data_IF_243849396105
#
_entry.id   IF_243849396105
#
_cell.length_a   1.000
_cell.length_b   1.000
_cell.length_c   1.000
_cell.angle_alpha   90.00
_cell.angle_beta   90.00
_cell.angle_gamma   90.00
#
_symmetry.space_group_name_H-M   'P 1'
#
loop_
_entity.id
_entity.type
_entity.pdbx_description
1 polymer ?
#
# COMPACT_ATOMS: atom_id res chain seq x y z
N UNK A 1 17.74 16.04 -17.83
CA UNK A 1 16.20 15.59 -17.52
C UNK A 1 15.45 16.04 -18.31
N UNK A 2 14.74 14.95 -19.05
CA UNK A 2 13.87 14.82 -19.59
C UNK A 2 12.29 14.40 -18.90
N UNK A 3 11.45 15.34 -19.87
CA UNK A 3 10.14 15.95 -19.54
C UNK A 3 9.38 15.38 -20.13
N UNK A 4 8.53 14.46 -19.60
CA UNK A 4 7.32 13.74 -20.59
C UNK A 4 5.49 14.60 -20.51
N UNK A 5 5.49 14.40 -21.39
CA UNK A 5 3.72 14.95 -21.58
C UNK A 5 3.05 14.63 -20.01
N UNK A 6 1.96 15.66 -19.97
CA UNK A 6 1.28 15.26 -19.19
C UNK A 6 0.20 13.73 -19.53
N UNK A 7 -0.15 12.93 -18.49
CA UNK A 7 -0.52 11.97 -18.40
C UNK A 7 -0.99 11.54 -17.42
N UNK A 8 -2.52 11.25 -17.64
CA UNK A 8 -3.23 10.85 -16.02
C UNK A 8 -2.35 9.68 -15.28
N UNK A 9 -2.62 9.89 -13.82
CA UNK A 9 -2.34 9.38 -12.72
C UNK A 9 -2.94 9.15 -11.72
N UNK A 10 -3.18 7.63 -11.48
CA UNK A 10 -3.85 7.69 -10.10
C UNK A 10 -3.88 8.65 -9.13
N UNK A 11 -5.02 9.28 -8.94
CA UNK A 11 -5.44 9.80 -7.29
C UNK A 11 -5.00 9.55 -6.26
N UNK A 12 -4.19 10.36 -5.36
CA UNK A 12 -3.98 10.19 -4.24
C UNK A 12 -4.38 10.93 -2.99
N UNK A 13 -4.30 10.91 -1.88
CA UNK A 13 -5.10 11.54 -0.63
C UNK A 13 -4.54 12.92 -0.42
N UNK A 14 -3.14 13.06 -1.04
CA UNK A 14 -2.24 14.11 -1.15
C UNK A 14 -2.64 15.13 -2.27
N UNK A 15 -2.47 14.56 -3.48
CA UNK A 15 -3.52 14.98 -4.46
C UNK A 15 -4.81 16.10 -4.30
N UNK A 16 -5.29 15.22 -3.68
CA UNK A 16 -7.10 15.47 -3.44
C UNK A 16 -6.77 16.28 -2.50
N UNK A 17 -5.90 16.09 -1.20
CA UNK A 17 -6.12 17.94 -0.15
C UNK A 17 -5.38 18.78 -0.67
N UNK A 18 -4.18 18.56 -1.90
CA UNK A 18 -3.78 20.02 -2.12
C UNK A 18 -4.07 19.73 -3.55
N UNK A 19 -5.46 20.19 -4.14
CA UNK A 19 -5.61 20.79 -5.05
C UNK A 19 -5.72 22.05 -6.21
N UNK A 20 -4.95 23.30 -5.36
CA UNK A 20 -4.23 24.10 -5.62
C UNK A 20 -2.88 24.42 -5.76
N UNK A 21 -2.12 23.26 -6.05
CA UNK A 21 -1.05 23.32 -6.12
C UNK A 21 -0.60 22.00 -7.05
N UNK A 22 0.35 22.65 -8.18
CA UNK A 22 1.05 21.43 -8.92
C UNK A 22 2.15 20.82 -8.13
N UNK A 23 2.14 19.21 -8.57
CA UNK A 23 3.33 18.09 -8.50
C UNK A 23 3.44 17.48 -9.41
N UNK A 24 4.59 16.90 -9.25
CA UNK A 24 5.61 16.74 -10.19
C UNK A 24 6.30 15.23 -9.71
N UNK A 25 6.34 14.15 -10.49
CA UNK A 25 6.46 12.83 -10.21
C UNK A 25 8.29 12.78 -10.94
N UNK A 26 8.81 12.69 -10.15
CA UNK A 26 10.04 12.63 -11.09
C UNK A 26 10.88 11.34 -10.44
N UNK A 27 11.30 10.79 -11.04
CA UNK A 27 11.90 9.41 -11.98
C UNK A 27 13.47 9.47 -11.79
N UNK A 28 14.51 8.68 -10.97
CA UNK A 28 15.71 9.12 -11.24
C UNK A 28 16.53 7.56 -11.45
N UNK A 29 16.56 7.84 -12.82
CA UNK A 29 16.95 6.65 -14.05
C UNK A 29 18.00 6.99 -14.61
N UNK A 30 19.09 5.86 -15.04
CA UNK A 30 20.22 5.58 -15.97
C UNK A 30 19.38 6.21 -17.41
N UNK A 31 20.61 6.30 -18.16
CA UNK A 31 20.19 6.58 -19.68
C UNK A 31 19.19 5.46 -20.23
N UNK A 32 19.43 4.24 -19.86
CA UNK A 32 18.61 3.51 -20.82
C UNK A 32 17.33 3.12 -20.03
N UNK A 33 17.01 4.54 -18.86
CA UNK A 33 15.73 4.02 -18.28
C UNK A 33 15.66 3.03 -17.35
N UNK A 34 16.64 2.45 -16.70
CA UNK A 34 17.09 1.52 -15.88
C UNK A 34 16.62 2.12 -13.99
N UNK A 35 16.70 1.66 -13.36
CA UNK A 35 17.12 2.26 -12.07
C UNK A 35 18.33 2.02 -11.72
N UNK A 36 18.39 3.48 -10.91
CA UNK A 36 20.31 3.64 -10.70
C UNK A 36 20.86 2.65 -10.02
N UNK A 37 21.85 2.56 -10.30
CA UNK A 37 22.87 1.55 -9.64
C UNK A 37 24.63 2.59 -10.13
N UNK A 38 25.30 2.26 -8.43
CA UNK A 38 26.74 3.07 -8.17
C UNK A 38 26.23 4.33 -7.33
N UNK A 39 27.27 4.89 -6.94
CA UNK A 39 27.35 5.51 -5.45
C UNK A 39 27.79 7.26 -6.59
N UNK A 40 28.25 7.51 -7.31
CA UNK A 40 28.16 8.37 -7.86
C UNK A 40 27.72 9.33 -8.13
N UNK A 41 26.25 8.84 -8.65
CA UNK A 41 25.47 9.70 -9.00
C UNK A 41 24.90 10.31 -7.36
N UNK A 42 24.61 10.01 -6.48
CA UNK A 42 24.66 10.11 -5.14
C UNK A 42 24.57 11.79 -5.07
N UNK A 43 25.34 12.59 -5.35
CA UNK A 43 25.42 13.54 -5.01
C UNK A 43 25.06 14.63 -5.91
N UNK A 44 24.22 13.78 -7.25
CA UNK A 44 23.52 14.86 -7.99
C UNK A 44 22.23 14.57 -7.48
N UNK A 45 21.85 13.36 -7.09
CA UNK A 45 20.60 12.91 -6.48
C UNK A 45 20.41 13.79 -5.31
N UNK A 46 21.34 14.13 -4.40
CA UNK A 46 21.31 14.82 -3.10
C UNK A 46 20.78 16.14 -3.50
N UNK A 47 21.70 17.15 -4.24
CA UNK A 47 21.47 18.38 -4.63
C UNK A 47 19.71 18.28 -5.62
N UNK A 48 19.32 17.81 -6.19
CA UNK A 48 17.87 17.67 -6.39
C UNK A 48 16.62 17.15 -5.91
N UNK A 49 17.27 16.47 -4.47
CA UNK A 49 16.36 16.03 -3.44
C UNK A 49 16.49 17.46 -2.16
N UNK A 50 17.19 17.84 -2.37
CA UNK A 50 17.75 18.78 -1.41
C UNK A 50 17.05 20.92 -1.84
N UNK A 51 17.96 20.65 -3.48
CA UNK A 51 17.78 22.28 -3.98
C UNK A 51 16.32 21.74 -4.47
N UNK A 52 15.88 20.87 -5.17
CA UNK A 52 14.39 20.85 -5.75
C UNK A 52 14.69 20.91 -7.60
N UNK A 53 14.06 21.49 -8.09
CA UNK A 53 14.23 21.44 -9.61
C UNK A 53 13.41 22.92 -9.84
N UNK A 54 14.07 23.51 -10.81
CA UNK A 54 13.14 23.94 -11.56
C UNK A 54 12.30 24.52 -13.45
N UNK A 55 11.12 24.56 -13.31
CA UNK A 55 10.97 23.61 -14.65
C UNK A 55 9.48 25.05 -14.90
N UNK A 56 9.92 25.95 -16.13
CA UNK A 56 8.84 26.88 -16.70
C UNK A 56 8.55 28.01 -15.73
N UNK A 57 9.96 28.33 -15.01
CA UNK A 57 9.80 28.88 -13.67
C UNK A 57 9.07 29.40 -12.39
N UNK A 58 8.65 27.86 -12.54
CA UNK A 58 8.00 27.51 -10.88
C UNK A 58 9.25 26.47 -10.23
N UNK A 59 9.53 27.12 -9.25
CA UNK A 59 10.17 25.99 -8.11
C UNK A 59 9.58 25.02 -8.09
N UNK A 60 10.16 23.53 -8.11
CA UNK A 60 9.04 22.20 -7.55
C UNK A 60 10.31 21.61 -6.01
N UNK A 61 9.75 21.16 -5.32
CA UNK A 61 10.77 20.97 -4.24
C UNK A 61 10.27 19.57 -3.68
N UNK A 62 10.85 18.93 -3.19
CA UNK A 62 10.83 17.18 -2.62
C UNK A 62 9.86 17.18 -1.74
N UNK A 63 8.68 16.67 -2.01
CA UNK A 63 7.35 16.40 -1.13
C UNK A 63 7.25 14.84 0.07
N UNK A 64 7.78 14.07 -1.07
CA UNK A 64 8.29 12.90 -0.38
C UNK A 64 7.87 11.86 -0.96
N UNK A 65 8.07 10.43 -0.70
CA UNK A 65 7.80 9.23 -1.69
C UNK A 65 6.96 7.88 -1.13
N UNK A 66 5.90 7.50 -1.54
CA UNK A 66 5.81 6.10 -1.19
C UNK A 66 6.34 4.82 -1.08
N UNK A 67 6.28 3.85 -0.56
CA UNK A 67 6.67 2.69 -0.58
C UNK A 67 7.55 2.49 -1.81
N UNK A 68 6.42 2.49 -3.10
CA UNK A 68 6.32 1.75 -4.01
C UNK A 68 7.24 2.90 -4.85
N UNK A 69 7.40 3.92 -4.92
CA UNK A 69 8.06 5.13 -5.66
C UNK A 69 9.42 5.16 -5.17
N UNK A 70 9.59 4.59 -4.32
CA UNK A 70 10.99 4.50 -3.36
C UNK A 70 11.57 3.34 -3.88
N UNK A 71 10.83 1.92 -4.25
CA UNK A 71 11.34 0.64 -5.05
C UNK A 71 11.19 0.93 -6.38
N UNK A 72 11.02 2.03 -6.85
CA UNK A 72 10.87 2.26 -8.44
C UNK A 72 11.73 3.53 -8.79
N UNK A 73 12.77 3.80 -7.29
CA UNK A 73 13.42 5.66 -7.87
C UNK A 73 12.31 6.43 -8.17
N UNK A 74 11.57 6.66 -7.62
CA UNK A 74 11.17 8.13 -7.39
C UNK A 74 10.38 8.69 -6.42
N UNK A 75 10.01 10.07 -6.68
CA UNK A 75 9.39 10.71 -5.64
C UNK A 75 8.41 11.52 -6.19
N UNK A 76 7.94 12.96 -5.14
CA UNK A 76 6.62 13.29 -5.79
C UNK A 76 7.55 14.90 -5.06
N UNK A 77 7.26 15.82 -6.14
CA UNK A 77 7.86 16.95 -5.81
C UNK A 77 6.72 17.81 -5.89
N UNK A 78 6.37 18.92 -5.20
CA UNK A 78 5.45 20.23 -5.25
C UNK A 78 5.96 21.53 -5.23
N UNK A 79 4.90 22.42 -6.17
CA UNK A 79 5.32 23.79 -6.24
C UNK A 79 5.26 24.67 -5.22
N UNK A 80 6.33 24.95 -4.73
CA UNK A 80 6.27 25.86 -3.51
C UNK A 80 7.97 26.75 -3.54
N UNK A 81 7.76 27.50 -2.91
CA UNK A 81 9.09 28.76 -3.07
C UNK A 81 10.06 28.97 -2.04
N UNK A 82 10.24 28.02 -1.36
CA UNK A 82 10.81 27.38 -0.09
C UNK A 82 10.42 26.34 0.69
N UNK A 83 11.59 25.58 0.87
CA UNK A 83 11.58 24.28 2.06
C UNK A 83 10.29 25.04 3.42
N UNK A 84 10.70 25.85 3.52
CA UNK A 84 9.48 26.63 5.12
C UNK A 84 8.22 26.51 4.25
N UNK A 85 7.73 26.57 2.87
CA UNK A 85 6.05 26.28 2.71
C UNK A 85 6.02 24.48 2.20
N UNK A 86 6.95 24.15 1.57
CA UNK A 86 7.10 22.17 1.90
C UNK A 86 6.71 21.97 3.40
N UNK A 87 7.35 22.23 4.09
CA UNK A 87 7.30 21.95 5.73
C UNK A 87 5.92 22.06 6.36
N UNK A 88 5.54 23.46 6.04
CA UNK A 88 3.92 23.64 6.28
C UNK A 88 3.30 22.74 5.68
N UNK A 89 3.10 22.66 4.31
CA UNK A 89 2.24 21.53 3.53
C UNK A 89 2.24 20.30 4.47
N UNK A 90 3.77 19.84 4.60
CA UNK A 90 3.84 18.24 5.60
C UNK A 90 3.02 18.30 6.78
N UNK A 91 3.14 19.79 7.85
CA UNK A 91 2.57 19.84 8.71
C UNK A 91 0.91 19.72 8.40
N UNK A 92 0.24 20.28 7.58
CA UNK A 92 -1.09 20.02 7.33
C UNK A 92 -1.74 18.56 6.98
N UNK A 93 -0.02 17.29 7.02
CA UNK A 93 -0.74 15.92 6.01
C UNK A 93 -0.38 15.47 7.73
N UNK A 94 0.53 15.93 8.29
CA UNK A 94 0.72 14.94 9.57
C UNK A 94 0.80 16.39 10.70
N UNK A 95 -0.07 16.57 11.42
CA UNK A 95 -0.05 17.68 12.62
C UNK A 95 0.73 17.48 13.74
N UNK A 96 1.54 16.08 13.59
CA UNK A 96 2.54 16.05 15.20
C UNK A 96 3.57 15.33 14.62
N UNK A 97 4.28 15.94 13.76
CA UNK A 97 5.58 15.54 13.54
C UNK A 97 6.91 15.02 14.71
N UNK A 98 6.30 15.81 16.06
CA UNK A 98 6.96 15.26 17.00
C UNK A 98 7.20 13.91 17.47
N UNK A 99 5.87 13.23 17.10
CA UNK A 99 5.24 12.21 17.57
C UNK A 99 6.23 11.01 17.07
N UNK A 100 7.14 11.66 16.29
CA UNK A 100 7.36 10.29 15.59
C UNK A 100 9.25 10.25 16.13
N UNK A 101 9.73 8.97 16.35
CA UNK A 101 11.32 8.94 16.76
C UNK A 101 12.59 9.17 16.06
N UNK A 102 11.85 9.14 14.44
CA UNK A 102 12.60 8.76 13.55
C UNK A 102 12.22 9.69 12.04
N UNK A 103 13.03 9.71 11.55
CA UNK A 103 12.93 10.50 9.92
C UNK A 103 12.52 9.80 8.82
N UNK A 104 12.91 8.23 9.31
CA UNK A 104 12.29 7.30 8.41
C UNK A 104 11.29 6.94 8.63
N UNK A 105 10.33 7.01 10.32
CA UNK A 105 9.12 6.48 10.06
C UNK A 105 8.41 7.40 10.23
N UNK A 106 8.80 8.81 10.22
CA UNK A 106 8.05 10.33 9.59
C UNK A 106 7.96 10.24 8.27
N UNK A 107 8.88 9.89 7.43
CA UNK A 107 8.81 9.31 5.94
C UNK A 107 7.44 9.02 5.48
N UNK A 108 8.38 7.70 6.02
CA UNK A 108 7.33 6.18 5.51
C UNK A 108 5.63 6.55 6.09
N UNK A 109 5.12 7.25 7.31
CA UNK A 109 3.88 7.59 7.03
C UNK A 109 3.68 8.93 6.27
N UNK A 110 4.21 9.79 5.79
CA UNK A 110 4.42 11.03 4.90
C UNK A 110 3.72 9.91 3.73
N UNK A 111 4.33 9.01 3.08
CA UNK A 111 4.31 8.21 2.04
C UNK A 111 2.62 7.67 1.82
N UNK A 112 2.56 7.75 3.73
CA UNK A 112 0.43 7.39 2.92
C UNK A 112 -0.12 7.88 2.15
N UNK A 113 0.05 9.24 2.21
CA UNK A 113 -0.65 9.95 1.35
C UNK A 113 -0.79 9.69 0.10
N UNK A 114 0.58 9.23 -0.46
CA UNK A 114 1.60 9.34 -1.70
C UNK A 114 1.02 7.87 -2.52
N UNK A 115 0.20 7.29 -1.73
CA UNK A 115 -0.09 5.89 -2.31
C UNK A 115 -1.50 5.99 -2.98
N UNK A 116 -1.60 5.31 -4.60
CA UNK A 116 -2.31 5.78 -4.88
C UNK A 116 -3.45 5.11 -4.04
N UNK A 117 -4.81 5.96 -3.99
CA UNK A 117 -6.38 5.25 -3.61
C UNK A 117 -7.38 5.87 -3.95
N UNK A 118 -8.46 5.08 -4.08
CA UNK A 118 -9.97 5.60 -4.00
C UNK A 118 -10.99 5.84 -3.08
N UNK A 119 -11.25 7.26 -2.96
CA UNK A 119 -12.24 8.12 -1.94
C UNK A 119 -13.30 6.85 -2.14
N UNK A 120 -14.13 6.41 -1.15
CA UNK A 120 -15.43 5.85 -1.15
C UNK A 120 -16.42 6.33 0.22
N UNK A 121 -16.89 6.18 1.12
CA UNK A 121 -17.46 6.40 2.05
C UNK A 121 -16.90 7.52 3.17
N UNK A 122 -17.56 8.62 3.55
CA UNK A 122 -16.76 8.63 5.34
C UNK A 122 -17.56 7.94 6.21
N UNK A 123 -16.96 7.70 7.10
CA UNK A 123 -17.01 7.01 8.37
C UNK A 123 -16.69 7.62 9.29
N UNK A 124 -17.47 7.98 10.60
CA UNK A 124 -17.36 8.54 11.67
C UNK A 124 -16.68 7.87 12.74
N UNK A 125 -15.76 8.77 13.23
CA UNK A 125 -14.60 8.30 14.56
C UNK A 125 -15.52 7.28 15.89
N UNK A 126 -17.01 7.90 16.06
CA UNK A 126 -18.21 7.23 16.56
C UNK A 126 -18.50 5.83 16.28
N UNK A 127 -18.79 5.48 14.82
CA UNK A 127 -19.40 4.16 14.38
C UNK A 127 -17.58 3.62 14.36
N UNK A 128 -16.41 3.28 14.48
CA UNK A 128 -15.36 2.67 14.83
C UNK A 128 -15.04 2.72 16.13
N UNK A 129 -14.79 1.07 16.03
CA UNK A 129 -14.33 0.82 17.19
C UNK A 129 -12.83 -0.05 17.60
N UNK A 130 -12.14 0.16 18.57
CA UNK A 130 -10.79 -0.42 18.67
C UNK A 130 -11.12 -2.07 19.24
N UNK A 131 -10.52 -3.07 19.07
CA UNK A 131 -9.94 -4.06 19.97
C UNK A 131 -8.67 -4.46 19.55
N UNK A 132 -8.35 -5.48 20.90
CA UNK A 132 -6.93 -5.74 20.86
C UNK A 132 -6.42 -6.57 19.52
N UNK A 133 -5.35 -6.99 19.35
CA UNK A 133 -4.80 -7.78 18.56
C UNK A 133 -4.52 -9.33 18.90
N UNK A 134 -5.30 -10.18 17.94
CA UNK A 134 -5.06 -11.44 18.87
C UNK A 134 -3.64 -12.26 18.39
N UNK A 135 -3.29 -13.14 19.64
CA UNK A 135 -1.99 -13.45 19.53
C UNK A 135 -1.93 -15.01 19.78
N UNK A 136 -1.40 -15.28 19.12
CA UNK A 136 -0.87 -17.13 19.70
C UNK A 136 -0.48 -17.22 20.85
N UNK A 137 0.23 -18.56 21.27
CA UNK A 137 0.37 -19.12 22.55
C UNK A 137 1.89 -18.29 22.52
N UNK A 138 2.60 -18.18 21.96
CA UNK A 138 3.56 -17.79 21.34
C UNK A 138 4.25 -16.36 21.41
N UNK A 139 2.69 -15.21 21.58
CA UNK A 139 2.61 -14.08 21.53
C UNK A 139 2.75 -13.12 20.35
N UNK A 140 3.13 -14.11 18.91
CA UNK A 140 3.06 -13.59 17.60
C UNK A 140 1.94 -13.18 17.49
N UNK A 141 1.25 -12.06 16.85
CA UNK A 141 0.30 -11.04 16.02
C UNK A 141 -0.10 -12.14 15.00
N UNK A 142 -1.77 -12.18 15.29
CA UNK A 142 -2.22 -13.11 14.71
C UNK A 142 -3.27 -12.13 13.23
N UNK A 143 -3.23 -11.39 14.21
CA UNK A 143 -4.48 -10.19 13.11
C UNK A 143 -3.48 -8.84 13.06
N UNK A 144 -2.27 -8.93 12.40
CA UNK A 144 -1.76 -7.39 12.60
C UNK A 144 -1.70 -6.74 10.73
N UNK A 145 -2.67 -5.90 10.92
CA UNK A 145 -2.78 -4.75 9.90
C UNK A 145 -4.25 -5.72 9.11
N UNK A 146 -4.67 -6.28 10.54
CA UNK A 146 -6.35 -6.84 10.07
C UNK A 146 -7.41 -6.69 11.15
N UNK A 147 -8.36 -5.87 10.53
CA UNK A 147 -9.95 -5.54 10.96
C UNK A 147 -11.24 -6.10 10.83
N UNK A 148 -11.98 -5.56 10.69
CA UNK A 148 -13.25 -5.83 10.02
C UNK A 148 -14.05 -4.63 9.48
N UNK A 149 -14.77 -4.88 8.70
CA UNK A 149 -15.71 -4.00 7.89
C UNK A 149 -17.61 -4.51 8.05
N UNK A 150 -18.20 -3.72 8.61
CA UNK A 150 -19.69 -3.93 8.81
C UNK A 150 -20.09 -4.48 7.17
N UNK A 151 -21.13 -5.46 7.17
CA UNK A 151 -21.37 -5.25 6.01
C UNK A 151 -22.16 -4.25 4.76
N UNK A 152 -22.83 -3.01 5.51
CA UNK A 152 -23.63 -2.65 5.56
C UNK A 152 -22.80 -1.29 4.70
N UNK A 153 -21.44 -0.96 5.49
CA UNK A 153 -20.40 0.00 5.45
C UNK A 153 -19.66 -0.64 3.71
N UNK A 154 -19.34 -1.93 3.87
CA UNK A 154 -19.04 -2.87 2.66
C UNK A 154 -20.03 -2.73 1.70
N UNK A 155 -21.15 -2.77 1.75
CA UNK A 155 -21.94 -2.02 0.51
C UNK A 155 -21.87 -1.20 -0.18
N UNK A 156 -22.06 -0.30 0.66
CA UNK A 156 -21.56 1.22 -0.18
C UNK A 156 -20.30 1.43 -0.69
N UNK A 157 -19.35 1.03 0.36
CA UNK A 157 -17.93 0.81 -0.41
C UNK A 157 -18.06 0.27 -2.27
N UNK A 158 -18.39 -0.90 -1.81
CA UNK A 158 -18.51 -1.91 -3.25
C UNK A 158 -19.28 -0.87 -4.68
N UNK A 159 -20.32 -0.39 -4.18
CA UNK A 159 -21.59 0.91 -5.07
C UNK A 159 -19.98 1.60 -5.22
N UNK A 160 -19.98 2.50 -4.29
CA UNK A 160 -18.92 3.99 -4.49
C UNK A 160 -17.69 3.79 -5.44
N UNK A 161 -17.25 1.94 -5.60
CA UNK A 161 -16.58 1.53 -6.93
C UNK A 161 -17.07 1.35 -8.16
N UNK A 162 -18.11 1.09 -8.09
CA UNK A 162 -18.94 0.55 -8.96
C UNK A 162 -18.68 -0.93 -9.42
N UNK A 163 -18.13 -1.76 -8.13
CA UNK A 163 -18.18 -3.28 -8.04
C UNK A 163 -19.51 -4.09 -8.19
N UNK A 164 -19.70 -5.09 -9.43
CA UNK A 164 -20.92 -6.02 -9.54
C UNK A 164 -20.76 -6.91 -7.95
N UNK A 165 -20.69 -6.79 -6.96
CA UNK A 165 -20.61 -7.98 -5.34
C UNK A 165 -19.86 -7.48 -4.72
N UNK A 166 -20.11 -7.38 -3.38
CA UNK A 166 -19.26 -6.84 -2.34
C UNK A 166 -17.98 -7.96 -2.22
N UNK A 167 -16.88 -7.21 -2.28
CA UNK A 167 -15.37 -8.24 -2.18
C UNK A 167 -15.17 -8.76 -0.77
N UNK A 168 -15.02 -9.97 -0.69
CA UNK A 168 -14.45 -10.29 0.53
C UNK A 168 -13.43 -9.64 1.77
N UNK A 169 -12.90 -8.50 1.07
CA UNK A 169 -12.05 -7.51 1.86
C UNK A 169 -11.50 -6.56 0.92
N UNK A 170 -11.06 -5.30 1.95
CA UNK A 170 -9.96 -4.37 1.35
C UNK A 170 -9.39 -3.72 1.79
N UNK A 171 -8.08 -3.58 0.75
CA UNK A 171 -7.26 -3.25 1.85
C UNK A 171 -7.24 -1.44 1.46
N UNK A 172 -7.21 -0.67 2.82
CA UNK A 172 -7.98 0.61 3.21
C UNK A 172 -6.72 1.10 3.72
N UNK A 173 -7.26 2.64 3.96
CA UNK A 173 -6.71 3.94 4.46
C UNK A 173 -7.63 4.60 4.94
N UNK A 174 -8.00 5.19 6.42
CA UNK A 174 -9.09 5.72 7.09
C UNK A 174 -7.98 6.17 8.18
N UNK A 175 -7.85 7.68 8.93
CA UNK A 175 -8.06 8.40 9.80
C UNK A 175 -6.43 7.73 10.76
N UNK A 176 -5.71 7.36 10.10
CA UNK A 176 -4.42 7.61 10.20
C UNK A 176 -4.05 6.01 10.64
N UNK A 177 -5.64 5.07 9.94
CA UNK A 177 -5.15 3.45 10.17
C UNK A 177 -4.57 3.19 8.34
N UNK A 178 -4.13 1.51 8.83
CA UNK A 178 -3.23 1.07 7.60
C UNK A 178 -3.51 -0.18 7.66
N UNK A 179 -4.49 -0.63 6.89
CA UNK A 179 -4.05 -2.40 7.15
C UNK A 179 -5.36 -3.14 5.70
N UNK A 180 -6.24 -4.30 6.18
CA UNK A 180 -6.90 -4.70 5.70
C UNK A 180 -8.25 -4.97 6.33
N UNK A 181 -9.49 -4.73 5.81
CA UNK A 181 -10.65 -5.16 6.68
C UNK A 181 -10.84 -6.42 5.43
N UNK A 182 -11.60 -7.29 6.49
CA UNK A 182 -12.71 -8.25 6.16
C UNK A 182 -14.18 -7.83 6.35
N UNK A 183 -14.94 -8.53 4.99
CA UNK A 183 -16.36 -8.17 5.57
C UNK A 183 -16.64 -8.99 6.51
N UNK A 184 -17.61 -8.13 7.20
CA UNK A 184 -18.48 -9.00 8.25
C UNK A 184 -19.62 -9.20 8.59
N UNK A 185 -20.41 -9.87 8.60
CA UNK A 185 -21.80 -10.63 8.57
C UNK A 185 -22.36 -9.78 9.70
N UNK A 186 -23.58 -9.27 10.09
CA UNK A 186 -24.32 -8.45 11.19
C UNK A 186 -24.06 -9.73 12.18
N UNK A 187 -24.00 -11.08 12.19
CA UNK A 187 -24.16 -12.12 13.30
C UNK A 187 -22.38 -12.35 14.09
N UNK A 188 -21.75 -11.66 13.43
CA UNK A 188 -20.22 -12.03 13.68
C UNK A 188 -20.59 -10.77 14.97
N UNK A 189 -19.17 -11.67 15.91
CA UNK A 189 -19.34 -11.92 17.78
C UNK A 189 -18.72 -10.71 17.80
N UNK A 190 -17.55 -10.27 17.36
CA UNK A 190 -16.68 -9.39 17.69
C UNK A 190 -17.49 -8.03 16.97
N UNK A 191 -18.17 -8.13 15.86
CA UNK A 191 -19.12 -6.67 15.34
C UNK A 191 -20.12 -6.57 16.41
N UNK A 192 -20.90 -7.35 16.99
CA UNK A 192 -22.28 -7.35 17.97
C UNK A 192 -21.22 -6.70 19.53
N UNK A 193 -20.43 -7.19 19.87
CA UNK A 193 -19.68 -6.72 20.65
C UNK A 193 -19.40 -5.26 20.48
N UNK A 194 -18.67 -4.97 19.89
CA UNK A 194 -18.15 -3.71 19.33
C UNK A 194 -19.51 -2.57 19.77
N UNK A 195 -20.32 -3.29 18.52
CA UNK A 195 -21.75 -2.20 18.49
C UNK A 195 -22.11 -2.13 19.96
N UNK A 196 -22.39 -3.13 20.72
CA UNK A 196 -22.69 -3.21 22.13
C UNK A 196 -22.27 -2.00 22.66
N UNK A 197 -20.82 -1.85 22.94
CA UNK A 197 -19.62 -1.36 23.33
C UNK A 197 -20.15 0.29 22.80
N UNK A 198 -20.19 0.51 21.69
CA UNK A 198 -20.59 2.21 20.81
C UNK A 198 -21.87 2.54 21.70
N UNK A 199 -22.68 1.71 21.84
CA UNK A 199 -24.30 1.73 21.72
C UNK A 199 -25.18 2.01 20.47
N UNK A 200 -24.67 1.69 19.53
CA UNK A 200 -24.59 1.33 17.98
C UNK A 200 -24.25 0.69 17.45
N UNK A 201 -25.07 0.41 15.97
CA UNK A 201 -23.53 -0.49 15.28
C UNK A 201 -22.49 0.23 14.87
N UNK A 202 -21.31 -0.70 14.27
CA UNK A 202 -20.06 -0.09 14.28
C UNK A 202 -20.09 -0.71 12.99
N UNK A 203 -19.59 0.51 12.16
CA UNK A 203 -19.16 0.35 10.87
C UNK A 203 -17.79 0.01 10.83
N UNK A 204 -16.87 0.03 11.16
CA UNK A 204 -15.25 -0.10 11.06
C UNK A 204 -14.93 -0.69 12.12
N UNK A 205 -14.42 -2.21 12.43
CA UNK A 205 -13.58 -2.57 13.45
C UNK A 205 -11.90 -2.52 13.45
N UNK A 206 -11.32 -1.90 14.17
CA UNK A 206 -9.93 -1.59 13.98
C UNK A 206 -9.06 -2.37 15.43
N UNK A 207 -7.77 -2.62 14.92
CA UNK A 207 -7.12 -2.99 16.00
C UNK A 207 -5.75 -2.46 16.08
N UNK A 208 -5.39 -2.30 17.50
CA UNK A 208 -3.74 -1.47 17.70
C UNK A 208 -2.91 -1.30 16.58
N UNK A 209 -2.48 -2.76 16.03
CA UNK A 209 -1.30 -2.82 14.92
C UNK A 209 -1.67 -2.13 13.43
N UNK A 210 -3.02 -1.68 13.38
CA UNK A 210 -3.50 -1.09 12.45
C UNK A 210 -2.95 0.61 12.30
N UNK A 211 -3.05 1.24 13.55
CA UNK A 211 -3.04 2.39 13.70
C UNK A 211 -1.49 2.84 13.43
N UNK A 212 -0.98 4.08 12.33
CA UNK A 212 0.50 4.25 12.03
C UNK A 212 0.47 5.31 12.51
N UNK A 213 -0.63 6.42 12.49
CA UNK A 213 -0.87 7.35 13.03
C UNK A 213 -2.25 8.19 14.08
N UNK A 214 -2.26 9.73 14.44
CA UNK A 214 -3.26 9.92 14.89
C UNK A 214 -3.34 10.55 13.43
N UNK A 215 -4.61 10.85 13.03
CA UNK A 215 -5.67 11.26 12.14
C UNK A 215 -7.25 11.46 12.30
N UNK A 216 -7.58 12.47 11.74
CA UNK A 216 -9.20 13.00 11.97
C UNK A 216 -9.90 12.72 10.76
N UNK A 217 -9.18 12.33 9.50
CA UNK A 217 -9.36 11.73 7.98
C UNK A 217 -10.19 11.02 8.20
N UNK A 218 -11.43 11.36 7.90
CA UNK A 218 -12.74 10.66 7.70
C UNK A 218 -13.46 9.89 6.57
N UNK A 219 -12.49 10.14 5.50
CA UNK A 219 -12.50 9.19 4.26
C UNK A 219 -12.12 8.27 4.35
N UNK A 220 -12.83 7.04 3.75
CA UNK A 220 -12.71 5.79 3.69
C UNK A 220 -11.49 5.69 2.14
N UNK A 221 -10.45 5.38 2.18
CA UNK A 221 -10.30 4.77 1.18
C UNK A 221 -9.79 3.97 1.05
N UNK A 222 -9.99 3.35 -0.35
CA UNK A 222 -9.57 1.88 -0.66
C UNK A 222 -7.81 2.02 -1.73
N UNK A 223 -7.10 0.94 -1.61
CA UNK A 223 -6.37 0.63 -2.20
C UNK A 223 -6.10 -0.26 -3.22
N UNK A 224 -7.19 -1.67 -2.81
CA UNK A 224 -7.42 -2.46 -3.41
C UNK A 224 -8.34 -3.13 -3.21
N UNK A 225 -9.47 -3.92 -3.84
CA UNK A 225 -10.48 -5.10 -3.08
C UNK A 225 -9.80 -6.24 -3.37
N UNK A 226 -10.42 -7.24 -2.59
CA UNK A 226 -9.86 -8.73 -2.54
C UNK A 226 -11.08 -9.49 -3.92
N UNK A 227 -9.81 -9.48 -5.22
CA UNK A 227 -10.44 -10.20 -6.28
C UNK A 227 -9.37 -11.77 -6.98
N UNK A 228 -9.98 -12.62 -7.65
CA UNK A 228 -8.99 -13.69 -8.45
C UNK A 228 -8.22 -13.17 -9.34
N UNK A 229 -6.90 -13.37 -9.44
CA UNK A 229 -5.97 -12.90 -9.88
C UNK A 229 -4.93 -14.19 -10.48
N UNK A 230 -4.70 -14.32 -11.72
CA UNK A 230 -3.70 -15.76 -12.60
C UNK A 230 -2.69 -15.00 -11.55
N UNK A 231 -1.76 -16.20 -11.58
CA UNK A 231 -0.33 -16.02 -10.93
C UNK A 231 0.60 -16.79 -11.39
N UNK A 232 1.85 -16.61 -11.70
CA UNK A 232 2.68 -17.36 -12.08
C UNK A 232 3.79 -17.28 -11.23
N UNK A 233 4.70 -18.28 -11.29
CA UNK A 233 5.66 -18.59 -10.46
C UNK A 233 6.82 -17.38 -11.11
N UNK A 234 7.64 -16.53 -10.27
CA UNK A 234 8.60 -15.80 -10.31
C UNK A 234 10.14 -16.44 -9.83
N UNK A 235 11.14 -16.03 -10.14
CA UNK A 235 12.52 -16.94 -9.89
C UNK A 235 12.52 -17.39 -8.42
N UNK A 236 12.62 -16.59 -7.75
CA UNK A 236 12.73 -16.31 -6.21
C UNK A 236 12.20 -17.38 -5.75
N UNK A 237 10.90 -17.63 -5.76
CA UNK A 237 9.60 -18.50 -5.11
C UNK A 237 10.50 -19.98 -6.47
N UNK A 238 10.91 -20.26 -7.30
CA UNK A 238 11.10 -21.52 -8.24
C UNK A 238 12.43 -21.79 -7.35
N UNK A 239 13.29 -20.96 -6.88
CA UNK A 239 14.60 -21.06 -6.05
C UNK A 239 14.50 -21.53 -4.52
N UNK A 240 13.70 -21.10 -4.03
CA UNK A 240 13.26 -21.80 -3.01
C UNK A 240 12.50 -23.26 -2.39
N UNK A 241 11.34 -22.98 -3.76
CA UNK A 241 11.04 -24.59 -4.10
C UNK A 241 11.63 -25.91 -4.33
N UNK A 242 12.89 -25.08 -5.25
CA UNK A 242 14.03 -26.24 -5.33
C UNK A 242 14.87 -26.66 -4.34
N UNK A 243 15.08 -25.88 -3.75
CA UNK A 243 15.43 -25.81 -2.25
C UNK A 243 15.26 -26.53 -1.09
N UNK A 244 14.05 -26.50 -1.68
CA UNK A 244 12.99 -28.03 -0.35
C UNK A 244 13.18 -29.28 -1.16
N UNK A 245 13.84 -29.05 -1.85
CA UNK A 245 14.01 -30.70 -2.70
C UNK A 245 15.19 -31.65 -1.51
N UNK A 246 14.66 -32.79 -1.55
CA UNK A 246 15.52 -34.01 0.01
C UNK A 246 16.64 -33.95 -1.12
N UNK A 247 17.96 -34.05 -0.47
CA UNK A 247 19.07 -34.89 -1.25
C UNK A 247 18.84 -36.32 -2.06
N UNK A 248 18.99 -36.22 -3.51
CA UNK A 248 19.31 -37.75 -4.15
C UNK A 248 19.46 -38.51 -3.19
N UNK A 249 18.87 -39.67 -2.80
CA UNK A 249 18.98 -40.74 -2.24
C UNK A 249 17.95 -40.94 -0.80
N UNK A 250 17.80 -39.67 -0.22
CA UNK A 250 16.54 -39.66 1.15
C UNK A 250 15.52 -39.19 0.53
N UNK A 251 14.50 -40.20 1.18
CA UNK A 251 12.81 -40.03 0.47
C UNK A 251 12.02 -38.53 1.43
N UNK A 252 11.67 -38.02 0.22
CA UNK A 252 11.17 -36.92 0.79
C UNK A 252 10.60 -36.61 2.34
N UNK A 253 10.47 -35.96 3.17
CA UNK A 253 9.54 -35.47 4.01
C UNK A 253 8.25 -35.61 4.14
N UNK A 254 7.50 -36.24 4.89
CA UNK A 254 6.34 -36.79 4.24
C UNK A 254 5.27 -35.79 3.90
N UNK A 255 4.15 -34.98 3.03
CA UNK A 255 4.39 -33.99 2.46
C UNK A 255 4.64 -33.73 1.35
N UNK A 256 5.99 -33.81 1.18
CA UNK A 256 6.93 -32.99 0.16
C UNK A 256 7.05 -33.77 -0.92
N UNK A 257 5.20 -33.32 -1.98
CA UNK A 257 5.64 -34.14 -3.09
C UNK A 257 5.64 -33.07 -4.24
N UNK A 258 6.85 -32.13 -4.21
CA UNK A 258 6.45 -31.20 -5.06
C UNK A 258 8.05 -32.05 -6.51
N UNK A 259 7.40 -32.18 -7.27
CA UNK A 259 8.40 -32.29 -8.23
C UNK A 259 8.64 -31.56 -9.71
N UNK A 260 9.22 -30.20 -9.65
CA UNK A 260 8.97 -29.51 -10.67
C UNK A 260 10.03 -29.69 -12.25
N UNK A 261 10.60 -31.00 -11.88
CA UNK A 261 11.15 -31.37 -13.71
C UNK A 261 10.23 -32.38 -14.18
N UNK A 262 9.28 -33.34 -13.85
CA UNK A 262 8.43 -33.36 -14.07
C UNK A 262 6.99 -32.47 -14.81
N UNK A 263 6.85 -31.83 -13.91
CA UNK A 263 5.76 -30.29 -14.02
C UNK A 263 6.29 -29.63 -15.07
N UNK A 264 7.63 -29.24 -15.19
CA UNK A 264 8.02 -28.51 -16.61
C UNK A 264 8.16 -29.33 -17.37
N UNK A 265 8.61 -30.73 -17.61
CA UNK A 265 8.51 -31.54 -18.76
C UNK A 265 6.97 -31.85 -19.48
N UNK A 266 6.09 -31.90 -18.57
CA UNK A 266 4.97 -31.68 -18.99
C UNK A 266 3.76 -30.89 -19.28
N UNK A 267 4.67 -29.48 -18.97
CA UNK A 267 4.13 -28.40 -19.63
C UNK A 267 4.44 -28.19 -20.79
N UNK A 268 6.33 -28.35 -20.81
CA UNK A 268 6.64 -28.49 -22.30
C UNK A 268 6.12 -28.71 -23.16
N UNK A 269 6.09 -30.11 -23.10
CA UNK A 269 5.31 -31.51 -23.84
C UNK A 269 4.03 -30.61 -24.64
N UNK A 270 3.25 -30.50 -23.56
CA UNK A 270 1.93 -29.54 -23.71
C UNK A 270 1.94 -28.14 -24.53
N UNK A 271 3.09 -27.57 -24.40
CA UNK A 271 3.34 -26.17 -25.68
C UNK A 271 3.97 -26.49 -26.58
N UNK A 272 4.27 -27.96 -26.96
CA UNK A 272 4.84 -28.41 -28.08
C UNK A 272 3.95 -28.72 -28.65
N UNK A 273 3.05 -29.51 -28.35
CA UNK A 273 1.08 -30.17 -28.86
C UNK A 273 0.86 -28.72 -29.49
N UNK A 274 0.06 -28.27 -28.87
CA UNK A 274 -0.44 -26.84 -28.88
C UNK A 274 0.04 -25.98 -30.49
N UNK A 275 1.67 -26.24 -30.20
CA UNK A 275 2.53 -25.47 -31.36
C UNK A 275 2.32 -26.13 -32.84
N UNK A 276 2.31 -27.77 -33.08
CA UNK A 276 1.95 -28.40 -33.53
C UNK A 276 1.05 -28.49 -34.63
N UNK A 277 -0.25 -27.67 -33.73
CA UNK A 277 -1.56 -27.92 -34.75
C UNK A 277 -1.70 -26.41 -35.34
#
# INVERSE_FOLDING_TARGET
MILLPPAPVQSSRLLRRFRDREFLAVHFLEEQLQKLHGVETLTHLERVLTEGLVIGGTAFRLFGASASQLREHSAMFVAADSAGEVRRLRDAVLTDASSFDSVAKYSARLGLYLTADTPTIEIDLRDSCCTDDLRAGDGALLTDGAGKLAWGSAALVAESLGLAAVPAAFQFRWAGLKGVVVVAREDDPEMREASRRLGRPCALLYRPSMRKFRSDDRCFCVVSSAAHHEVSLNREIITLLTSLRAPPGQAPPPGAQWDPDAALLARQERALEEAAE
#
